data_IF_800107468178
#
_entry.id   IF_800107468178
#
_cell.length_a   1.000
_cell.length_b   1.000
_cell.length_c   1.000
_cell.angle_alpha   90.00
_cell.angle_beta   90.00
_cell.angle_gamma   90.00
#
_symmetry.space_group_name_H-M   'P 1'
#
loop_
_entity.id
_entity.type
_entity.pdbx_description
1 polymer ?
#
# COMPACT_ATOMS: atom_id res chain seq x y z
N UNK A 1 5.57 -15.56 23.81
CA UNK A 1 6.16 -14.05 24.29
C UNK A 1 5.86 -13.14 23.31
N UNK A 2 4.44 -12.12 23.53
CA UNK A 2 4.47 -11.01 22.94
C UNK A 2 5.29 -10.05 23.13
N UNK A 3 6.41 -9.45 21.74
CA UNK A 3 7.14 -8.18 21.61
C UNK A 3 6.16 -6.98 21.51
N UNK A 4 5.53 -6.48 22.56
CA UNK A 4 4.61 -5.47 22.32
C UNK A 4 5.88 -3.85 21.94
N UNK A 5 6.11 -3.48 21.13
CA UNK A 5 7.15 -2.57 20.58
C UNK A 5 5.97 -1.32 20.59
N UNK A 6 5.32 -0.50 21.53
CA UNK A 6 4.66 0.61 21.61
C UNK A 6 5.17 1.65 20.54
N UNK A 7 6.68 2.04 21.48
CA UNK A 7 6.99 3.54 20.54
C UNK A 7 7.39 3.52 19.00
N UNK A 8 7.87 1.90 18.10
CA UNK A 8 7.83 1.93 17.35
C UNK A 8 6.41 1.51 16.24
N UNK A 9 6.05 1.30 17.20
CA UNK A 9 3.77 1.15 16.74
C UNK A 9 3.53 2.19 16.59
N UNK A 10 3.76 3.39 17.27
CA UNK A 10 3.14 4.55 17.81
C UNK A 10 3.56 5.64 16.06
N UNK A 11 5.17 5.18 16.17
CA UNK A 11 6.18 6.01 14.91
C UNK A 11 5.65 5.74 14.08
N UNK A 12 5.13 4.66 13.52
CA UNK A 12 4.75 3.87 11.44
C UNK A 12 3.17 4.16 11.60
N UNK A 13 2.52 3.82 13.28
CA UNK A 13 1.40 5.14 12.89
C UNK A 13 1.38 6.62 12.82
N UNK A 14 2.36 7.22 12.69
CA UNK A 14 2.19 8.69 12.58
C UNK A 14 2.82 8.79 11.56
N UNK A 15 3.72 8.12 10.88
CA UNK A 15 3.88 7.89 9.48
C UNK A 15 2.85 8.02 8.60
N UNK A 16 2.02 7.11 8.83
CA UNK A 16 1.15 6.36 7.68
C UNK A 16 -0.38 7.43 7.64
N UNK A 17 -0.20 8.16 9.20
CA UNK A 17 -1.54 8.67 9.48
C UNK A 17 -1.30 10.15 8.74
N UNK A 18 0.03 10.99 8.58
CA UNK A 18 0.83 12.16 8.26
C UNK A 18 0.49 12.04 6.69
N UNK A 19 1.12 10.74 6.46
CA UNK A 19 1.09 10.52 4.24
C UNK A 19 -0.26 10.26 4.05
N UNK A 20 -1.22 9.62 4.92
CA UNK A 20 -2.99 9.93 4.43
C UNK A 20 -3.25 11.39 4.38
N UNK A 21 -2.98 12.06 5.20
CA UNK A 21 -3.55 13.84 5.16
C UNK A 21 -2.61 14.16 4.10
N UNK A 22 -1.49 14.08 4.13
CA UNK A 22 -0.63 14.58 2.75
C UNK A 22 -1.48 14.46 1.62
N UNK A 23 -1.78 13.09 1.35
CA UNK A 23 -2.45 12.40 -0.06
C UNK A 23 -4.12 13.40 0.24
N UNK A 24 -4.40 13.32 1.38
CA UNK A 24 -6.28 13.95 0.90
C UNK A 24 -6.10 15.20 0.94
N UNK A 25 -4.97 16.29 1.36
CA UNK A 25 -4.88 17.69 1.08
C UNK A 25 -4.04 17.62 -0.31
N UNK A 26 -3.45 17.23 -0.86
CA UNK A 26 -2.97 17.56 -2.00
C UNK A 26 -4.28 17.18 -3.38
N UNK A 27 -4.74 16.11 -3.06
CA UNK A 27 -5.52 15.75 -3.93
C UNK A 27 -7.19 15.44 -3.58
N UNK A 28 -7.52 16.34 -2.71
CA UNK A 28 -8.93 16.15 -2.42
C UNK A 28 -9.60 15.02 -1.79
N UNK A 29 -9.16 14.28 -1.78
CA UNK A 29 -9.55 12.41 -1.84
C UNK A 29 -8.55 11.91 -0.68
N UNK A 30 -9.25 10.66 -0.50
CA UNK A 30 -9.43 9.71 0.89
C UNK A 30 -8.73 8.58 -0.10
N UNK A 31 -7.24 8.51 0.50
CA UNK A 31 -6.23 6.78 -0.27
C UNK A 31 -7.33 5.54 -0.60
N UNK A 32 -7.35 5.21 -1.56
CA UNK A 32 -8.10 4.11 -1.45
C UNK A 32 -7.01 3.40 -2.78
N UNK A 33 -6.63 2.08 -2.31
CA UNK A 33 -5.57 1.42 -3.79
C UNK A 33 -6.50 1.16 -4.43
N UNK A 34 -7.88 0.56 -4.09
CA UNK A 34 -8.74 -0.45 -5.47
C UNK A 34 -9.44 0.81 -6.36
N UNK A 35 -9.94 1.94 -5.61
CA UNK A 35 -10.35 3.19 -5.85
C UNK A 35 -9.40 3.63 -7.30
N UNK A 36 -8.18 4.01 -6.47
CA UNK A 36 -7.26 4.80 -7.33
C UNK A 36 -6.80 4.05 -8.61
N UNK A 37 -6.62 2.42 -8.17
CA UNK A 37 -6.02 1.74 -9.55
C UNK A 37 -7.27 1.31 -10.46
N UNK A 38 -8.49 1.70 -9.97
CA UNK A 38 -9.65 1.71 -11.11
C UNK A 38 -9.57 2.75 -12.10
N UNK A 39 -9.89 3.84 -10.98
CA UNK A 39 -9.96 5.28 -11.48
C UNK A 39 -8.36 5.86 -12.43
N UNK A 40 -6.78 5.02 -12.59
CA UNK A 40 -6.04 4.82 -13.75
C UNK A 40 -6.27 4.25 -14.73
N UNK A 41 -7.11 2.52 -14.78
CA UNK A 41 -7.32 2.23 -16.14
C UNK A 41 -8.92 2.70 -16.57
N UNK A 42 -9.75 3.36 -15.67
CA UNK A 42 -10.91 3.40 -16.42
C UNK A 42 -10.67 5.24 -16.77
N UNK A 43 -10.39 6.09 -15.69
CA UNK A 43 -10.79 7.34 -16.04
C UNK A 43 -9.40 8.41 -16.59
N UNK A 44 -9.83 9.02 -17.39
CA UNK A 44 -8.65 10.52 -17.79
C UNK A 44 -7.85 11.52 -16.51
N UNK A 45 -9.28 12.12 -16.40
CA UNK A 45 -8.78 12.91 -14.88
C UNK A 45 -7.84 12.49 -13.23
N UNK A 46 -6.89 13.12 -13.37
CA UNK A 46 -6.39 12.49 -12.16
C UNK A 46 -5.29 11.98 -12.46
N UNK A 47 -5.14 11.35 -13.69
CA UNK A 47 -4.35 10.07 -14.19
C UNK A 47 -3.27 10.09 -13.29
N UNK A 48 -2.48 11.53 -13.98
CA UNK A 48 -0.85 11.10 -13.11
C UNK A 48 -0.82 11.29 -11.92
N UNK A 49 -1.62 11.81 -10.86
CA UNK A 49 -1.53 11.98 -9.54
C UNK A 49 -1.77 10.42 -8.93
N UNK A 50 -2.54 9.45 -9.68
CA UNK A 50 -2.82 8.13 -9.24
C UNK A 50 -1.76 7.22 -9.83
N UNK A 51 -1.25 7.86 -10.91
CA UNK A 51 0.17 6.79 -11.22
C UNK A 51 1.65 7.14 -11.03
N UNK A 52 1.54 8.85 -9.95
CA UNK A 52 2.73 8.58 -8.71
C UNK A 52 2.53 7.87 -7.63
N UNK A 53 1.50 7.74 -7.07
CA UNK A 53 1.11 7.06 -5.73
C UNK A 53 1.20 5.59 -6.12
N UNK A 54 0.75 4.73 -7.56
CA UNK A 54 0.98 3.37 -7.54
C UNK A 54 2.63 3.25 -7.44
N UNK A 55 3.45 4.26 -8.35
CA UNK A 55 4.69 3.74 -8.59
C UNK A 55 5.17 4.22 -6.88
N UNK A 56 5.28 5.20 -5.87
CA UNK A 56 5.50 5.37 -4.58
C UNK A 56 5.15 3.85 -3.93
N UNK A 57 3.94 3.37 -3.92
CA UNK A 57 3.32 2.02 -3.71
C UNK A 57 4.42 0.84 -3.96
N UNK A 58 5.43 0.84 -5.10
CA UNK A 58 6.06 -0.33 -5.67
C UNK A 58 7.21 -0.10 -5.26
N UNK A 59 7.61 0.90 -5.41
CA UNK A 59 8.96 1.77 -4.95
C UNK A 59 9.52 1.85 -3.60
N UNK A 60 8.62 2.22 -2.72
CA UNK A 60 8.62 2.54 -1.24
C UNK A 60 9.43 0.78 -0.68
N UNK A 61 9.00 -0.51 -0.67
CA UNK A 61 9.05 -1.26 -0.46
C UNK A 61 10.64 -1.89 -0.83
N UNK A 62 10.95 -1.40 -2.30
CA UNK A 62 12.09 -1.87 -3.11
C UNK A 62 13.26 -1.06 -2.49
N UNK A 63 12.36 0.30 -2.20
CA UNK A 63 13.74 0.65 -1.45
C UNK A 63 14.24 0.54 0.15
N UNK A 64 12.79 0.24 1.02
CA UNK A 64 13.47 -0.34 2.37
C UNK A 64 13.88 -2.05 1.81
N UNK A 65 14.15 -3.06 0.54
CA UNK A 65 14.83 -4.06 0.34
C UNK A 65 16.28 -3.72 0.08
N UNK A 66 16.49 -3.00 -0.88
CA UNK A 66 17.84 -2.26 -0.65
C UNK A 66 18.90 -1.75 0.32
N UNK A 67 17.55 -0.79 1.10
CA UNK A 67 18.24 -0.03 2.46
C UNK A 67 18.74 -1.14 3.31
N UNK A 68 18.08 -2.01 3.55
CA UNK A 68 18.20 -3.24 4.51
C UNK A 68 19.08 -4.16 4.58
N UNK A 69 19.56 -4.35 2.99
CA UNK A 69 20.12 -5.65 2.66
C UNK A 69 19.54 -7.19 2.87
N UNK A 70 18.06 -7.07 3.00
CA UNK A 70 17.40 -8.12 3.33
C UNK A 70 15.54 -7.83 2.91
N UNK A 71 14.85 -9.30 2.60
CA UNK A 71 13.14 -8.83 2.16
C UNK A 71 13.41 -9.15 4.01
N UNK A 72 11.80 -8.24 4.32
CA UNK A 72 11.15 -8.32 5.46
C UNK A 72 10.90 -9.58 5.95
N UNK A 73 11.19 -9.88 7.47
CA UNK A 73 10.36 -11.64 7.51
C UNK A 73 9.54 -12.07 7.63
N UNK A 74 8.25 -11.85 6.43
CA UNK A 74 7.39 -12.02 6.49
C UNK A 74 7.10 -13.41 5.83
N UNK A 75 6.30 -14.16 6.15
CA UNK A 75 5.96 -15.68 5.65
C UNK A 75 4.49 -15.55 4.88
N UNK A 76 5.38 -15.83 3.09
CA UNK A 76 4.28 -16.37 2.04
C UNK A 76 3.94 -17.72 2.13
N UNK A 77 2.81 -17.81 1.32
CA UNK A 77 2.51 -19.14 1.23
C UNK A 77 3.15 -19.78 0.04
N UNK A 78 3.22 -20.63 -0.33
CA UNK A 78 3.97 -20.89 -2.00
C UNK A 78 3.05 -21.69 -2.77
N UNK A 79 1.78 -21.64 -2.01
CA UNK A 79 0.46 -22.26 -3.19
C UNK A 79 0.24 -20.68 -4.24
N UNK A 80 0.55 -20.40 -5.16
CA UNK A 80 0.02 -19.56 -6.14
C UNK A 80 -1.18 -19.73 -5.89
N UNK A 81 -2.03 -20.56 -6.04
CA UNK A 81 -3.48 -21.23 -6.10
C UNK A 81 -4.49 -20.22 -5.27
N UNK A 82 -4.21 -20.05 -3.82
CA UNK A 82 -4.33 -19.69 -2.74
C UNK A 82 -4.43 -18.08 -2.81
N UNK A 83 -3.15 -17.55 -3.41
CA UNK A 83 -2.57 -16.23 -3.71
C UNK A 83 -3.56 -15.60 -4.69
N UNK A 84 -3.74 -16.45 -5.99
CA UNK A 84 -5.01 -15.92 -6.64
C UNK A 84 -6.01 -15.99 -6.30
N UNK A 85 -6.52 -16.62 -5.66
CA UNK A 85 -7.82 -16.80 -4.94
C UNK A 85 -8.21 -15.53 -3.70
N UNK A 86 -7.14 -15.54 -3.33
CA UNK A 86 -7.51 -14.22 -1.70
C UNK A 86 -7.00 -12.86 -2.58
N UNK A 87 -6.51 -12.75 -3.72
CA UNK A 87 -6.23 -11.51 -4.80
C UNK A 87 -7.93 -11.09 -5.13
N UNK A 88 -8.21 -12.17 -6.03
CA UNK A 88 -9.67 -11.80 -6.31
C UNK A 88 -10.72 -11.61 -5.31
N UNK A 89 -11.13 -12.45 -4.14
CA UNK A 89 -12.05 -12.46 -3.44
C UNK A 89 -11.43 -10.69 -2.40
N UNK A 90 -10.51 -10.45 -2.40
CA UNK A 90 -10.37 -9.04 -1.89
C UNK A 90 -10.36 -8.27 -3.17
N UNK A 91 -10.27 -8.08 -4.35
CA UNK A 91 -10.95 -7.61 -4.91
C UNK A 91 -12.28 -7.04 -5.38
N UNK A 92 -13.00 -8.60 -5.19
CA UNK A 92 -14.49 -8.75 -5.27
C UNK A 92 -14.79 -7.54 -3.97
N UNK A 93 -14.58 -7.79 -2.52
CA UNK A 93 -14.68 -7.22 -1.53
C UNK A 93 -14.30 -5.70 -1.16
N UNK A 94 -13.54 -5.16 -1.98
CA UNK A 94 -12.95 -3.77 -2.03
C UNK A 94 -13.80 -2.81 -3.01
N UNK A 95 -14.46 -3.26 -3.87
CA UNK A 95 -15.27 -2.16 -4.68
C UNK A 95 -16.49 -1.89 -4.39
#
# INVERSE_FOLDING_TARGET
>A
MYNFTPVSAMLGGLIIGVSVVLFFYTTGRMAGISGIFANTVTTKTNRSSNLLFLLGLVVGPLIYFYTTNGPANFKITDSLVLIIIGGLLVGLGTR
#
